data_IF_877192171094
#
_entry.id   IF_877192171094
#
_cell.length_a   1.000
_cell.length_b   1.000
_cell.length_c   1.000
_cell.angle_alpha   90.00
_cell.angle_beta   90.00
_cell.angle_gamma   90.00
#
_symmetry.space_group_name_H-M   'P 1'
#
loop_
_entity.id
_entity.type
_entity.pdbx_description
1 polymer ?
#
# COMPACT_ATOMS: atom_id res chain seq x y z
N UNK A 1 -28.74 25.92 -12.80
CA UNK A 1 -29.05 26.86 -12.11
C UNK A 1 -27.96 27.33 -11.07
N UNK A 2 -27.80 28.67 -11.21
CA UNK A 2 -26.58 28.74 -10.64
C UNK A 2 -26.25 28.94 -9.07
N UNK A 3 -24.91 28.77 -8.34
CA UNK A 3 -25.23 29.15 -6.53
C UNK A 3 -25.07 30.35 -6.28
N UNK A 4 -25.85 30.63 -5.38
CA UNK A 4 -25.92 32.06 -4.80
C UNK A 4 -24.60 32.37 -4.59
N UNK A 5 -23.90 33.71 -4.49
CA UNK A 5 -22.91 34.48 -4.16
C UNK A 5 -22.66 33.79 -3.08
N UNK A 6 -23.82 34.31 -1.78
CA UNK A 6 -23.35 33.92 -0.57
C UNK A 6 -23.06 32.58 -0.03
N UNK A 7 -23.72 31.47 -0.75
CA UNK A 7 -22.96 30.10 -0.37
C UNK A 7 -21.81 30.27 -1.16
N UNK A 8 -21.11 30.92 -2.43
CA UNK A 8 -19.91 30.09 -2.87
C UNK A 8 -18.72 31.62 -1.43
N UNK A 9 -19.02 32.52 -1.24
CA UNK A 9 -18.28 33.73 0.03
C UNK A 9 -18.40 32.36 0.72
N UNK A 10 -19.64 31.89 1.36
CA UNK A 10 -19.40 30.75 2.78
C UNK A 10 -18.68 29.90 2.68
N UNK A 11 -18.71 29.27 1.30
CA UNK A 11 -17.39 28.00 1.41
C UNK A 11 -15.79 28.80 1.29
N UNK A 12 -15.69 30.15 0.72
CA UNK A 12 -14.37 30.37 0.47
C UNK A 12 -13.95 30.84 1.84
N UNK A 13 -14.69 31.47 2.65
CA UNK A 13 -14.41 32.01 4.14
C UNK A 13 -14.35 30.37 4.89
N UNK A 14 -14.75 29.23 4.65
CA UNK A 14 -14.49 27.98 5.21
C UNK A 14 -12.92 27.35 4.95
N UNK A 15 -12.64 27.71 3.53
CA UNK A 15 -11.19 27.18 3.17
C UNK A 15 -10.49 28.18 3.82
N UNK A 16 -10.60 28.95 3.49
CA UNK A 16 -9.36 30.32 4.30
C UNK A 16 -9.53 30.39 5.60
N UNK A 17 -10.91 30.31 6.68
CA UNK A 17 -10.26 29.57 7.85
C UNK A 17 -9.55 28.39 7.98
N UNK A 18 -9.72 27.41 7.25
CA UNK A 18 -9.38 26.37 7.50
C UNK A 18 -7.30 26.08 6.96
N UNK A 19 -7.30 26.51 5.76
CA UNK A 19 -5.92 27.03 5.12
C UNK A 19 -4.85 27.92 6.42
N UNK A 20 -5.67 29.36 6.77
CA UNK A 20 -4.81 30.24 7.12
C UNK A 20 -5.04 30.31 8.81
N UNK A 21 -5.94 28.99 9.78
CA UNK A 21 -5.78 29.05 10.87
C UNK A 21 -4.29 29.18 11.52
N UNK A 22 -4.48 29.65 12.61
CA UNK A 22 -3.21 29.68 13.76
C UNK A 22 -2.43 28.53 13.78
N UNK A 23 -3.68 27.48 13.86
CA UNK A 23 -3.32 25.67 14.56
C UNK A 23 -3.24 24.85 13.36
N UNK A 24 -3.07 25.52 11.88
CA UNK A 24 -3.04 24.80 10.76
C UNK A 24 -1.49 23.96 11.10
N UNK A 25 -2.32 22.26 10.91
CA UNK A 25 -1.27 21.15 11.26
C UNK A 25 -1.26 20.36 9.85
N UNK A 26 -0.27 20.74 8.50
CA UNK A 26 -0.42 20.66 7.47
C UNK A 26 -0.41 18.97 7.20
N UNK A 27 0.45 17.89 8.16
CA UNK A 27 0.06 16.78 8.43
C UNK A 27 -1.24 16.17 8.44
N UNK A 28 -2.40 16.91 9.10
CA UNK A 28 -3.59 16.16 9.06
C UNK A 28 -4.60 16.27 7.39
N UNK A 29 -3.25 16.72 6.78
CA UNK A 29 -3.84 16.94 5.11
C UNK A 29 -3.16 15.79 4.35
N UNK A 30 -2.08 14.94 5.07
CA UNK A 30 -1.60 14.07 4.59
C UNK A 30 -2.35 13.00 4.95
N UNK A 31 -3.04 11.80 4.29
CA UNK A 31 -3.24 10.59 4.43
C UNK A 31 -1.93 9.65 4.62
N UNK A 32 -2.29 8.89 6.04
CA UNK A 32 -0.89 8.27 6.32
C UNK A 32 -0.23 6.83 4.91
N UNK A 33 0.46 6.63 4.52
CA UNK A 33 1.10 5.85 3.58
C UNK A 33 1.17 4.27 3.85
N UNK A 34 0.31 3.50 4.12
CA UNK A 34 0.77 2.60 4.63
C UNK A 34 2.16 1.67 3.75
N UNK A 35 2.27 1.83 2.83
CA UNK A 35 3.42 1.40 2.07
C UNK A 35 4.59 1.50 2.76
N UNK A 36 4.72 3.18 3.21
CA UNK A 36 5.77 3.65 3.84
C UNK A 36 6.05 3.43 4.85
N UNK A 37 4.29 3.55 5.85
CA UNK A 37 4.13 2.69 7.15
C UNK A 37 4.92 0.93 7.33
N UNK A 38 4.94 0.47 6.80
CA UNK A 38 5.22 -0.94 6.16
C UNK A 38 6.57 -1.26 6.00
N UNK A 39 7.04 -0.30 5.28
CA UNK A 39 8.68 -0.67 5.07
C UNK A 39 9.10 -0.03 6.86
N UNK A 40 8.80 1.01 7.97
CA UNK A 40 9.31 1.45 8.67
C UNK A 40 8.98 0.65 9.87
N UNK A 41 7.70 -0.39 9.88
CA UNK A 41 7.17 -1.39 10.73
C UNK A 41 8.38 -2.66 10.63
N UNK A 42 9.31 -2.92 9.81
CA UNK A 42 10.47 -3.67 9.38
C UNK A 42 11.28 -3.86 9.89
N UNK A 43 11.71 -2.59 10.02
CA UNK A 43 13.30 -2.34 10.77
C UNK A 43 13.56 -2.48 12.52
N UNK A 44 14.43 -3.89 12.13
CA UNK A 44 14.69 -4.14 13.37
C UNK A 44 15.40 -3.30 14.72
N UNK A 45 15.05 -3.39 15.95
CA UNK A 45 15.29 -2.51 17.05
C UNK A 45 17.06 -3.21 16.88
N UNK A 46 17.97 -1.89 16.88
CA UNK A 46 19.44 -2.24 17.42
C UNK A 46 20.46 -2.83 18.04
N UNK A 47 19.65 -2.67 19.27
CA UNK A 47 19.63 -3.69 20.58
C UNK A 47 19.01 -4.78 21.13
N UNK A 48 17.96 -5.06 20.05
CA UNK A 48 17.42 -6.19 20.27
C UNK A 48 16.55 -6.51 19.01
N UNK A 49 17.38 -7.46 18.04
CA UNK A 49 16.73 -7.40 16.60
C UNK A 49 15.80 -8.61 16.85
N UNK A 50 15.29 -8.77 17.43
CA UNK A 50 14.25 -9.92 17.65
C UNK A 50 12.57 -9.08 18.04
N UNK A 51 12.93 -7.67 17.85
CA UNK A 51 11.57 -6.67 18.00
C UNK A 51 11.72 -5.49 16.87
N UNK A 52 10.56 -4.80 16.64
CA UNK A 52 10.55 -4.12 15.83
C UNK A 52 11.43 -2.74 16.33
N UNK A 53 12.22 -1.54 15.77
CA UNK A 53 12.46 -0.52 16.05
C UNK A 53 11.00 0.44 16.50
N UNK A 54 10.16 0.58 15.99
CA UNK A 54 9.02 1.03 15.46
C UNK A 54 7.87 0.51 15.94
N UNK A 55 7.53 0.11 17.18
CA UNK A 55 6.33 -0.99 17.50
C UNK A 55 5.05 -0.52 17.15
N UNK A 56 4.60 1.25 17.13
CA UNK A 56 3.62 1.57 16.41
C UNK A 56 3.24 1.97 15.30
N UNK A 57 4.09 1.82 14.54
CA UNK A 57 3.79 1.59 13.26
C UNK A 57 3.49 -0.17 12.72
N UNK A 58 4.04 -1.07 13.20
CA UNK A 58 3.15 -2.76 13.62
C UNK A 58 1.84 -2.71 13.90
N UNK A 59 1.51 -1.85 14.90
CA UNK A 59 0.25 -2.02 15.56
C UNK A 59 -0.40 -0.86 14.87
N UNK A 60 -0.36 0.03 14.18
CA UNK A 60 -0.88 0.75 13.00
C UNK A 60 -1.44 -0.55 11.77
N UNK A 61 -0.35 -1.25 11.19
CA UNK A 61 -0.55 -2.41 10.39
C UNK A 61 -1.87 -3.12 11.09
N UNK A 62 -1.85 -3.83 11.94
CA UNK A 62 -2.52 -4.68 12.48
C UNK A 62 -4.63 -3.84 12.73
N UNK A 63 -4.19 -3.07 13.01
CA UNK A 63 -5.62 -2.24 13.13
C UNK A 63 -6.47 -1.25 11.70
N UNK A 64 -5.84 -1.30 10.81
CA UNK A 64 -5.67 -0.44 9.42
C UNK A 64 -5.90 -1.50 8.27
N UNK A 65 -6.09 -2.48 8.51
CA UNK A 65 -6.63 -3.82 7.07
C UNK A 65 -7.88 -3.27 6.88
N UNK A 66 -8.28 -2.63 5.75
CA UNK A 66 -9.98 -2.58 5.61
C UNK A 66 -10.59 -3.68 5.21
N UNK A 67 -11.63 -4.41 5.61
CA UNK A 67 -12.55 -5.56 5.96
C UNK A 67 -12.48 -6.11 4.61
N UNK A 68 -11.76 -5.65 2.87
CA UNK A 68 -11.81 -6.60 2.47
C UNK A 68 -10.18 -7.53 2.13
N UNK A 69 -9.33 -6.95 3.18
CA UNK A 69 -8.08 -8.03 3.29
C UNK A 69 -7.25 -7.08 3.16
N UNK A 70 -7.44 -6.08 2.13
CA UNK A 70 -6.55 -5.23 1.51
C UNK A 70 -5.66 -4.62 2.42
N UNK A 71 -4.11 -3.71 1.86
CA UNK A 71 -3.95 -2.12 2.62
C UNK A 71 -4.04 -1.16 1.59
N UNK A 72 -4.01 0.29 2.21
CA UNK A 72 -4.23 1.17 0.84
C UNK A 72 -5.63 1.67 1.06
N UNK A 73 -5.69 3.01 0.27
CA UNK A 73 -6.79 3.75 0.05
C UNK A 73 -7.89 3.45 -0.62
N UNK A 74 -7.49 2.80 -1.34
CA UNK A 74 -8.49 2.31 -2.63
C UNK A 74 -8.15 0.70 -3.15
N UNK A 75 -9.15 0.13 -3.83
CA UNK A 75 -8.91 -1.24 -4.16
C UNK A 75 -8.44 -1.35 -5.43
N UNK A 76 -7.57 -0.20 -5.97
CA UNK A 76 -6.82 -0.57 -7.24
C UNK A 76 -6.13 -0.83 -7.57
N UNK A 77 -5.55 -0.69 -8.18
CA UNK A 77 -3.90 -1.45 -8.65
C UNK A 77 -2.58 -1.10 -7.37
N UNK A 78 -2.85 -0.08 -6.97
CA UNK A 78 -2.26 0.73 -5.98
C UNK A 78 -2.32 0.18 -4.60
N UNK A 79 -3.24 -0.71 -4.32
CA UNK A 79 -3.34 -1.31 -2.97
C UNK A 79 -2.05 -2.31 -2.73
N UNK A 80 -1.45 -2.86 -4.26
CA UNK A 80 -0.79 -4.24 -4.32
C UNK A 80 0.12 -4.32 -3.78
N UNK A 81 1.36 -3.37 -4.16
CA UNK A 81 2.06 -2.82 -2.90
C UNK A 81 2.42 -3.11 -1.48
N UNK A 82 1.39 -2.04 -0.93
CA UNK A 82 1.05 -1.75 0.83
C UNK A 82 0.25 -3.29 1.06
N UNK A 83 -0.58 -4.16 0.11
CA UNK A 83 -0.47 -5.30 0.79
C UNK A 83 0.03 -6.53 1.19
N UNK A 84 1.34 -6.45 -0.15
CA UNK A 84 2.07 -7.24 0.45
C UNK A 84 3.26 -6.97 1.26
N UNK A 85 3.47 -5.65 1.33
CA UNK A 85 4.56 -5.20 2.18
C UNK A 85 3.92 -5.45 3.65
N UNK A 86 3.04 -5.19 3.93
CA UNK A 86 2.22 -5.35 5.26
C UNK A 86 2.18 -6.26 5.75
N UNK A 87 1.75 -7.60 5.08
CA UNK A 87 1.72 -8.99 4.54
C UNK A 87 3.21 -9.41 5.19
N UNK A 88 4.20 -8.72 4.84
CA UNK A 88 5.52 -9.25 4.69
C UNK A 88 5.85 -9.05 6.02
N UNK A 89 5.73 -7.81 6.83
CA UNK A 89 5.87 -6.93 7.78
C UNK A 89 5.28 -7.26 9.33
N UNK A 90 4.08 -7.86 9.03
CA UNK A 90 3.51 -8.45 10.03
C UNK A 90 3.92 -10.07 10.17
N UNK A 91 4.56 -11.36 9.04
CA UNK A 91 5.28 -12.20 9.28
C UNK A 91 6.30 -12.18 9.82
N UNK A 92 7.30 -11.07 9.42
CA UNK A 92 8.74 -10.82 10.11
C UNK A 92 8.01 -10.87 11.73
N UNK A 93 7.54 -10.37 12.03
CA UNK A 93 7.64 -10.14 13.33
C UNK A 93 6.57 -11.08 14.19
N UNK A 94 6.43 -12.76 13.25
CA UNK A 94 5.57 -13.53 13.77
C UNK A 94 4.02 -12.81 14.45
N UNK A 95 3.71 -11.81 13.68
CA UNK A 95 1.85 -11.07 14.04
C UNK A 95 1.11 -11.26 13.28
N UNK A 96 -0.24 -10.82 13.49
CA UNK A 96 -1.13 -10.75 12.57
C UNK A 96 -1.60 -11.82 11.44
N UNK A 97 -1.67 -12.92 11.86
CA UNK A 97 -1.56 -14.37 10.71
C UNK A 97 -3.03 -14.21 10.16
N UNK A 98 -3.93 -13.87 11.00
CA UNK A 98 -5.35 -13.80 10.39
C UNK A 98 -5.34 -12.39 9.52
N UNK A 99 -4.75 -11.80 9.56
CA UNK A 99 -4.69 -10.82 8.23
C UNK A 99 -3.80 -10.89 7.78
N UNK A 100 -2.71 -11.66 7.75
CA UNK A 100 -1.72 -11.87 6.44
C UNK A 100 -2.83 -12.98 6.08
N UNK A 101 -3.69 -13.76 6.14
CA UNK A 101 -4.65 -14.73 5.75
C UNK A 101 -5.56 -13.80 4.81
N UNK A 102 -5.64 -12.77 5.11
CA UNK A 102 -7.33 -12.02 4.69
C UNK A 102 -6.63 -11.38 3.44
N UNK A 103 -5.25 -10.90 3.68
CA UNK A 103 -4.35 -10.42 2.61
C UNK A 103 -3.97 -11.33 1.49
N UNK A 104 -3.62 -11.91 1.46
CA UNK A 104 -3.56 -13.20 0.76
C UNK A 104 -4.94 -13.87 -0.31
N UNK A 105 -6.15 -14.04 0.78
CA UNK A 105 -7.22 -14.25 -0.21
C UNK A 105 -7.50 -13.19 -0.87
N UNK A 106 -7.24 -11.52 -0.24
CA UNK A 106 -7.60 -10.53 -1.33
C UNK A 106 -6.70 -10.70 -2.72
N UNK A 107 -5.52 -11.15 -2.78
CA UNK A 107 -4.29 -11.01 -3.85
C UNK A 107 -4.97 -11.78 -4.34
N UNK A 108 -5.36 -12.99 -4.14
CA UNK A 108 -5.96 -14.35 -4.84
C UNK A 108 -6.87 -14.03 -5.59
N UNK A 109 -7.95 -13.53 -4.93
CA UNK A 109 -9.13 -13.26 -5.50
C UNK A 109 -9.77 -11.72 -6.55
N UNK A 110 -8.48 -11.15 -6.39
CA UNK A 110 -8.55 -9.73 -7.22
C UNK A 110 -6.98 -9.24 -8.18
N UNK A 111 -5.76 -9.94 -8.04
CA UNK A 111 -4.94 -9.39 -8.87
C UNK A 111 -4.88 -9.92 -10.11
N UNK A 112 -5.51 -10.74 -10.64
CA UNK A 112 -6.13 -11.26 -12.14
C UNK A 112 -6.52 -9.94 -12.76
N UNK A 113 -7.62 -9.17 -12.12
CA UNK A 113 -8.51 -8.44 -12.50
C UNK A 113 -7.77 -6.69 -12.42
N UNK A 114 -6.99 -6.24 -11.05
CA UNK A 114 -6.41 -5.45 -11.05
C UNK A 114 -5.18 -5.23 -12.16
N UNK A 115 -3.76 -6.66 -12.38
CA UNK A 115 -3.25 -6.57 -13.15
C UNK A 115 -3.65 -6.66 -14.66
N UNK A 116 -4.53 -6.93 -14.83
CA UNK A 116 -4.94 -7.10 -16.72
C UNK A 116 -5.42 -5.51 -17.12
N UNK A 117 -5.88 -4.49 -15.95
CA UNK A 117 -6.38 -3.03 -16.24
C UNK A 117 -4.90 -2.13 -16.56
N UNK A 118 -3.57 -2.76 -16.10
CA UNK A 118 -2.21 -1.95 -16.50
C UNK A 118 -1.71 -2.73 -17.55
N UNK A 119 -2.07 -4.09 -17.93
CA UNK A 119 -1.43 -4.86 -18.62
C UNK A 119 -0.89 -4.04 -20.24
N UNK A 120 -1.43 -3.15 -20.56
CA UNK A 120 -0.93 -2.20 -21.98
C UNK A 120 -0.54 -0.36 -21.63
N UNK A 121 -0.81 -0.19 -20.81
CA UNK A 121 -0.08 0.82 -20.26
C UNK A 121 0.33 0.83 -18.32
N UNK A 122 1.21 0.29 -18.07
CA UNK A 122 2.21 -0.37 -16.47
C UNK A 122 2.44 0.94 -16.71
N UNK A 123 2.40 1.89 -15.33
CA UNK A 123 3.24 3.00 -15.23
C UNK A 123 4.56 2.60 -14.81
N UNK A 124 5.13 3.39 -14.42
CA UNK A 124 6.63 3.38 -14.48
C UNK A 124 6.94 3.20 -12.94
N UNK A 125 6.46 3.77 -11.91
CA UNK A 125 6.52 3.17 -10.78
C UNK A 125 5.74 1.67 -10.45
N UNK A 126 4.96 1.56 -10.88
CA UNK A 126 4.29 -0.05 -10.33
C UNK A 126 5.48 -1.16 -11.06
N UNK A 127 6.04 -0.51 -12.00
CA UNK A 127 7.17 -2.03 -13.23
C UNK A 127 8.22 -1.69 -12.08
N UNK A 128 8.33 -0.61 -11.31
CA UNK A 128 10.05 -0.93 -10.59
C UNK A 128 9.19 -1.30 -9.33
N UNK A 129 8.19 -1.00 -8.35
CA UNK A 129 8.49 -1.37 -7.15
C UNK A 129 7.48 -2.62 -6.82
N UNK A 130 6.52 -3.06 -7.84
CA UNK A 130 5.37 -4.69 -7.58
C UNK A 130 6.63 -5.63 -7.71
N UNK A 131 7.58 -5.88 -9.07
CA UNK A 131 8.64 -6.92 -8.89
C UNK A 131 9.17 -6.94 -7.50
N UNK A 132 9.73 -5.68 -6.84
CA UNK A 132 10.74 -6.01 -6.27
C UNK A 132 10.49 -6.06 -4.67
N UNK A 133 8.41 -5.81 -4.83
CA UNK A 133 7.69 -6.23 -3.31
C UNK A 133 7.58 -8.00 -3.10
N UNK A 134 7.18 -8.15 -4.65
CA UNK A 134 7.35 -9.78 -4.28
C UNK A 134 8.42 -10.53 -4.20
N UNK A 135 9.95 -9.77 -5.05
CA UNK A 135 10.66 -10.63 -4.18
C UNK A 135 11.21 -10.83 -2.90
N UNK A 136 10.84 -9.58 -2.42
CA UNK A 136 10.92 -9.70 -0.98
C UNK A 136 10.08 -10.46 0.06
N UNK A 137 8.69 -10.55 -0.50
CA UNK A 137 7.88 -11.52 0.02
C UNK A 137 8.25 -12.90 -0.46
N UNK A 138 8.92 -13.51 -1.55
CA UNK A 138 9.12 -14.80 -1.85
C UNK A 138 10.12 -15.10 -1.00
N UNK A 139 11.23 -14.25 -0.73
CA UNK A 139 12.45 -14.39 0.48
C UNK A 139 12.19 -14.32 1.68
N UNK A 140 11.36 -13.79 2.61
CA UNK A 140 10.76 -13.87 3.80
C UNK A 140 9.67 -14.79 3.87
N UNK A 141 9.02 -14.83 3.18
CA UNK A 141 7.28 -15.71 3.53
C UNK A 141 7.53 -17.00 2.74
N UNK A 142 8.17 -17.53 1.90
CA UNK A 142 8.58 -18.83 0.98
C UNK A 142 7.42 -19.00 0.28
N UNK A 143 6.88 -17.44 -0.20
CA UNK A 143 6.10 -16.94 -1.24
C UNK A 143 5.76 -17.67 -2.77
N UNK A 144 5.97 -18.84 -2.73
CA UNK A 144 5.05 -19.61 -4.19
C UNK A 144 4.12 -19.19 -4.09
N UNK A 145 3.30 -18.50 -5.02
CA UNK A 145 2.41 -18.20 -5.40
C UNK A 145 1.32 -17.24 -4.65
N UNK A 146 1.38 -15.80 -5.00
CA UNK A 146 0.37 -14.67 -4.24
C UNK A 146 -0.46 -14.82 -5.60
N UNK A 147 0.43 -15.20 -6.62
CA UNK A 147 -0.69 -15.03 -8.15
C UNK A 147 -1.08 -16.34 -8.76
N UNK A 148 -1.68 -15.83 -9.38
CA UNK A 148 -2.33 -16.88 -10.56
C UNK A 148 -1.50 -17.47 -11.76
N UNK A 149 -1.50 -18.55 -12.04
CA UNK A 149 -1.35 -18.30 -13.39
C UNK A 149 -1.83 -17.37 -14.61
N UNK A 150 -3.13 -16.96 -14.59
CA UNK A 150 -3.12 -15.78 -15.42
C UNK A 150 -2.52 -14.28 -15.23
N UNK A 151 -2.18 -14.12 -13.80
CA UNK A 151 -1.39 -13.24 -13.45
C UNK A 151 0.18 -13.39 -14.07
N UNK A 152 0.80 -14.65 -14.03
CA UNK A 152 2.12 -14.70 -14.76
C UNK A 152 3.02 -13.76 -15.64
N UNK A 153 1.86 -13.98 -16.63
CA UNK A 153 1.44 -13.54 -17.86
C UNK A 153 2.12 -11.71 -17.66
N UNK A 154 1.55 -11.27 -16.83
CA UNK A 154 0.78 -9.79 -17.22
C UNK A 154 2.60 -9.09 -15.88
N UNK A 155 2.55 -10.28 -15.08
CA UNK A 155 3.59 -9.90 -13.93
C UNK A 155 5.07 -9.91 -14.89
N UNK A 156 5.35 -11.11 -15.50
CA UNK A 156 6.32 -10.85 -16.67
C UNK A 156 6.96 -10.11 -17.74
N UNK A 157 5.24 -9.77 -18.05
CA UNK A 157 5.86 -8.23 -18.80
C UNK A 157 6.08 -7.32 -18.06
N UNK A 158 5.60 -7.01 -16.58
CA UNK A 158 5.58 -5.92 -15.99
C UNK A 158 7.17 -5.93 -15.09
N UNK A 159 7.86 -7.17 -14.91
CA UNK A 159 9.38 -7.27 -14.88
C UNK A 159 10.21 -7.28 -15.78
N UNK A 160 9.85 -7.15 -17.31
CA UNK A 160 10.73 -6.88 -18.36
C UNK A 160 10.29 -5.41 -18.90
N UNK A 161 9.37 -4.82 -18.48
CA UNK A 161 9.45 -3.24 -18.36
C UNK A 161 10.07 -2.76 -16.97
N UNK A 162 10.57 -3.34 -16.31
CA UNK A 162 11.32 -2.77 -14.70
C UNK A 162 12.49 -3.11 -15.55
N UNK A 163 13.19 -3.67 -16.37
CA UNK A 163 14.50 -3.81 -16.86
C UNK A 163 14.74 -2.48 -17.64
N UNK A 164 13.76 -2.39 -18.93
CA UNK A 164 13.65 -0.88 -19.44
C UNK A 164 14.36 0.31 -19.23
N UNK A 165 13.95 0.38 -17.38
CA UNK A 165 13.77 1.61 -17.18
C UNK A 165 14.90 1.16 -15.99
N UNK A 166 15.49 0.43 -15.29
CA UNK A 166 16.74 0.25 -14.33
C UNK A 166 18.27 0.06 -15.42
N UNK A 167 18.21 -0.36 -16.67
CA UNK A 167 18.98 -0.16 -17.35
C UNK A 167 19.29 1.10 -18.15
#
# INVERSE_FOLDING_TARGET
MELPLSCIERRVRKIKKNIFSSNFDLYNFVCPSTYDTAWLAMIPHSKYPSQPMFNNYLDWLLNNQKPQGYWGESDTIECLPPTIVSMVALIKWNTGKSMVDKGRSFIHANADKLLNEVKDDCPRWLAIVLPAMIELADEIMGLDVLFTKSSRDTMSYIANRRKSFLN
#
